data_IF_224647832706
#
_entry.id   IF_224647832706
#
_cell.length_a   1.000
_cell.length_b   1.000
_cell.length_c   1.000
_cell.angle_alpha   90.00
_cell.angle_beta   90.00
_cell.angle_gamma   90.00
#
_symmetry.space_group_name_H-M   'P 1'
#
loop_
_entity.id
_entity.type
_entity.pdbx_description
1 polymer ?
#
# COMPACT_ATOMS: atom_id res chain seq x y z
N UNK A 1 -39.83 -30.89 15.51
CA UNK A 1 -38.53 -30.21 15.13
C UNK A 1 -38.23 -30.09 16.76
N UNK A 2 -36.69 -31.03 16.77
CA UNK A 2 -36.36 -30.97 18.30
C UNK A 2 -35.54 -29.92 19.00
N UNK A 3 -36.31 -29.61 19.93
CA UNK A 3 -35.82 -28.15 20.81
C UNK A 3 -34.63 -28.14 21.45
N UNK A 4 -34.29 -29.47 21.50
CA UNK A 4 -32.71 -29.79 21.76
C UNK A 4 -31.71 -29.36 20.98
N UNK A 5 -31.90 -29.46 19.80
CA UNK A 5 -30.98 -28.89 18.53
C UNK A 5 -30.84 -27.97 18.16
N UNK A 6 -32.31 -26.87 17.96
CA UNK A 6 -32.54 -25.35 18.22
C UNK A 6 -31.72 -24.56 19.45
N UNK A 7 -31.86 -24.94 20.92
CA UNK A 7 -31.37 -24.67 22.00
C UNK A 7 -29.29 -24.97 22.12
N UNK A 8 -29.40 -25.96 21.28
CA UNK A 8 -27.77 -26.20 21.58
C UNK A 8 -27.16 -24.97 20.01
N UNK A 9 -27.96 -24.55 18.84
CA UNK A 9 -27.43 -24.15 17.94
C UNK A 9 -27.93 -22.70 18.54
N UNK A 10 -28.79 -22.46 19.25
CA UNK A 10 -28.54 -21.11 19.65
C UNK A 10 -27.45 -20.85 20.76
N UNK A 11 -27.30 -21.87 21.95
CA UNK A 11 -25.98 -21.92 22.44
C UNK A 11 -24.71 -21.12 21.92
N UNK A 12 -24.34 -22.32 20.63
CA UNK A 12 -23.39 -22.31 20.27
C UNK A 12 -23.25 -20.49 19.19
N UNK A 13 -24.52 -20.41 18.74
CA UNK A 13 -24.57 -18.80 18.11
C UNK A 13 -23.97 -17.78 19.28
N UNK A 14 -24.61 -17.61 20.11
CA UNK A 14 -24.48 -16.79 21.22
C UNK A 14 -23.04 -16.95 21.93
N UNK A 15 -22.26 -17.87 22.08
CA UNK A 15 -21.29 -18.16 22.43
C UNK A 15 -19.87 -17.40 21.25
N UNK A 16 -20.12 -17.73 19.98
CA UNK A 16 -19.41 -16.99 18.76
C UNK A 16 -19.75 -15.71 18.75
N UNK A 17 -21.00 -15.37 19.00
CA UNK A 17 -21.02 -14.17 18.96
C UNK A 17 -20.16 -13.21 20.35
N UNK A 18 -20.46 -13.90 21.30
CA UNK A 18 -19.56 -12.53 22.70
C UNK A 18 -18.50 -13.62 22.39
N UNK A 19 -17.92 -14.10 22.07
CA UNK A 19 -16.33 -14.73 22.07
C UNK A 19 -15.01 -14.19 20.89
N UNK A 20 -15.90 -14.60 19.60
CA UNK A 20 -14.60 -14.16 18.44
C UNK A 20 -15.54 -12.82 17.97
N UNK A 21 -16.42 -12.45 18.09
CA UNK A 21 -16.49 -11.06 17.01
C UNK A 21 -15.76 -9.87 17.75
N UNK A 22 -15.75 -9.32 19.21
CA UNK A 22 -15.10 -8.61 19.58
C UNK A 22 -13.45 -8.63 19.60
N UNK A 23 -13.03 -9.76 19.19
CA UNK A 23 -11.56 -10.03 18.57
C UNK A 23 -11.22 -9.82 17.26
N UNK A 24 -12.35 -10.31 16.56
CA UNK A 24 -12.45 -9.96 14.92
C UNK A 24 -12.61 -8.46 14.52
N UNK A 25 -13.81 -7.94 15.26
CA UNK A 25 -13.27 -6.25 15.42
C UNK A 25 -12.37 -5.65 15.59
N UNK A 26 -11.87 -6.29 16.75
CA UNK A 26 -10.47 -5.29 17.42
C UNK A 26 -9.35 -5.63 16.11
N UNK A 27 -9.30 -6.87 15.37
CA UNK A 27 -8.65 -6.69 14.25
C UNK A 27 -9.09 -5.79 12.89
N UNK A 28 -9.99 -5.89 12.86
CA UNK A 28 -10.81 -5.06 11.66
C UNK A 28 -10.28 -3.75 12.00
N UNK A 29 -10.55 -2.83 13.07
CA UNK A 29 -10.18 -1.60 13.42
C UNK A 29 -8.74 -1.74 13.21
N UNK A 30 -7.97 -1.99 13.98
CA UNK A 30 -6.12 -2.27 14.13
C UNK A 30 -5.86 -2.21 12.73
N UNK A 31 -6.54 -3.24 11.88
CA UNK A 31 -6.35 -3.58 9.98
C UNK A 31 -6.63 -2.00 9.23
N UNK A 32 -7.74 -1.41 9.40
CA UNK A 32 -8.49 -0.69 8.95
C UNK A 32 -7.50 0.78 9.21
N UNK A 33 -7.18 1.34 10.51
CA UNK A 33 -6.23 1.90 10.45
C UNK A 33 -5.15 2.32 9.99
N UNK A 34 -4.27 1.00 9.77
CA UNK A 34 -3.11 0.49 9.04
C UNK A 34 -3.45 1.02 7.67
N UNK A 35 -4.51 0.74 6.71
CA UNK A 35 -5.21 1.36 5.68
C UNK A 35 -5.41 3.19 5.30
N UNK A 36 -5.87 3.09 6.04
CA UNK A 36 -6.24 5.25 6.29
C UNK A 36 -4.91 5.58 6.02
N UNK A 37 -3.60 5.05 6.45
CA UNK A 37 -2.30 5.89 6.18
C UNK A 37 -2.45 6.00 4.34
N UNK A 38 -2.56 5.50 3.68
CA UNK A 38 -2.38 5.04 2.36
C UNK A 38 -3.49 6.06 1.05
N UNK A 39 -3.89 7.13 2.54
CA UNK A 39 -5.06 8.22 2.03
C UNK A 39 -4.49 9.56 2.41
N UNK A 40 -3.07 9.36 2.86
CA UNK A 40 -1.96 10.18 3.00
C UNK A 40 -1.21 10.54 1.77
N UNK A 41 -1.55 9.30 0.80
CA UNK A 41 -0.20 9.51 -0.25
C UNK A 41 -0.73 10.51 -1.22
N UNK A 42 0.49 11.73 -1.94
CA UNK A 42 -0.11 12.24 -2.99
C UNK A 42 -0.86 11.66 -4.34
N UNK A 43 -0.40 9.78 -4.35
CA UNK A 43 -0.48 9.33 -5.86
C UNK A 43 -2.20 8.66 -5.44
N UNK A 44 -3.08 9.38 -6.75
CA UNK A 44 -4.30 8.71 -6.30
C UNK A 44 -4.62 7.11 -6.80
N UNK A 45 -3.79 6.69 -7.14
CA UNK A 45 -3.96 5.20 -7.36
C UNK A 45 -3.52 4.53 -5.88
N UNK A 46 -2.49 5.19 -4.81
CA UNK A 46 -2.80 4.34 -3.83
C UNK A 46 -3.32 5.00 -2.83
N UNK A 47 -3.88 6.21 -3.25
CA UNK A 47 -5.37 6.07 -1.99
C UNK A 47 -6.52 5.04 -2.22
N UNK A 48 -6.67 5.29 -3.50
CA UNK A 48 -8.17 4.39 -4.09
C UNK A 48 -7.96 3.18 -3.68
N UNK A 49 -6.73 2.64 -3.76
CA UNK A 49 -6.74 1.13 -2.88
C UNK A 49 -6.57 0.63 -1.42
N UNK A 50 -6.43 2.02 -0.95
CA UNK A 50 -6.90 1.76 0.43
C UNK A 50 -7.82 2.44 0.93
N UNK A 51 -8.67 3.09 -0.04
CA UNK A 51 -10.21 3.29 -0.22
C UNK A 51 -10.74 2.28 0.00
N UNK A 52 -11.35 1.71 -1.22
CA UNK A 52 -11.00 0.13 -1.31
C UNK A 52 -10.82 -1.22 -0.61
N UNK A 53 -9.85 -1.09 0.17
CA UNK A 53 -9.70 -2.21 0.90
C UNK A 53 -9.91 -1.64 2.61
N UNK A 54 -10.33 -0.52 3.32
CA UNK A 54 -11.01 -0.03 4.39
C UNK A 54 -12.34 -0.76 4.15
N UNK A 55 -13.31 0.02 2.99
CA UNK A 55 -14.57 -0.13 2.75
C UNK A 55 -14.63 -1.88 2.58
N UNK A 56 -13.73 -2.79 1.79
CA UNK A 56 -14.18 -4.10 1.72
C UNK A 56 -13.92 -4.68 3.00
N UNK A 57 -13.33 -4.22 3.79
CA UNK A 57 -13.01 -4.75 4.79
C UNK A 57 -14.39 -4.66 5.58
N UNK A 58 -14.98 -3.42 5.97
CA UNK A 58 -15.78 -3.36 6.32
C UNK A 58 -17.27 -4.30 6.33
N UNK A 59 -17.55 -4.51 4.89
CA UNK A 59 -18.50 -4.95 4.25
C UNK A 59 -18.29 -6.30 4.82
N UNK A 60 -17.40 -6.92 4.60
CA UNK A 60 -16.52 -8.02 4.75
C UNK A 60 -16.66 -8.23 6.14
N UNK A 61 -16.32 -7.61 6.70
CA UNK A 61 -17.04 -7.76 8.21
C UNK A 61 -18.60 -7.89 8.56
N UNK A 62 -19.49 -7.15 8.11
CA UNK A 62 -20.49 -7.11 8.45
C UNK A 62 -21.70 -8.63 7.53
N UNK A 63 -21.06 -8.63 6.67
CA UNK A 63 -21.07 -9.99 5.80
C UNK A 63 -20.98 -11.40 6.56
N UNK A 64 -19.73 -11.14 7.21
CA UNK A 64 -19.43 -12.31 8.36
C UNK A 64 -20.20 -12.39 9.41
N UNK A 65 -20.61 -11.74 9.94
CA UNK A 65 -21.40 -10.97 11.21
C UNK A 65 -22.81 -11.46 11.24
N UNK A 66 -23.25 -10.82 10.19
CA UNK A 66 -25.00 -10.62 9.50
C UNK A 66 -25.15 -11.95 8.50
N UNK A 67 -24.52 -11.98 7.83
CA UNK A 67 -25.08 -13.11 6.56
C UNK A 67 -24.74 -14.53 7.24
N UNK A 68 -23.34 -14.85 7.29
CA UNK A 68 -22.97 -15.77 7.55
C UNK A 68 -23.01 -16.67 8.84
N UNK A 69 -23.19 -15.83 10.51
CA UNK A 69 -23.56 -16.21 11.50
C UNK A 69 -24.91 -17.07 11.07
N UNK A 70 -26.28 -16.20 10.70
CA UNK A 70 -27.23 -16.61 10.44
C UNK A 70 -27.78 -18.07 9.51
N UNK A 71 -26.99 -17.99 8.67
CA UNK A 71 -26.74 -19.06 7.69
C UNK A 71 -26.00 -20.20 8.54
N UNK A 72 -25.03 -20.01 9.05
CA UNK A 72 -24.72 -21.00 10.52
C UNK A 72 -25.62 -21.41 10.87
N UNK A 73 -26.11 -20.76 11.93
CA UNK A 73 -27.46 -20.95 12.77
C UNK A 73 -28.46 -21.78 12.13
N UNK A 74 -28.95 -21.70 10.79
CA UNK A 74 -30.11 -22.22 10.12
C UNK A 74 -29.84 -23.64 9.41
N UNK A 75 -28.64 -23.78 8.82
CA UNK A 75 -27.75 -25.12 9.47
C UNK A 75 -27.96 -26.04 9.98
N UNK A 76 -27.09 -25.52 11.26
CA UNK A 76 -27.03 -26.49 12.90
C UNK A 76 -28.32 -26.59 13.60
N UNK A 77 -29.31 -25.53 12.95
CA UNK A 77 -30.62 -25.68 13.50
C UNK A 77 -31.55 -26.73 12.76
N UNK A 78 -31.38 -26.66 11.68
CA UNK A 78 -32.42 -27.72 10.33
C UNK A 78 -31.68 -29.08 10.14
N UNK A 79 -30.40 -29.06 10.02
CA UNK A 79 -29.66 -30.14 9.36
C UNK A 79 -29.01 -30.51 10.33
N UNK A 80 -28.76 -30.20 11.55
CA UNK A 80 -27.71 -30.41 12.86
C UNK A 80 -28.42 -32.04 13.13
N UNK A 81 -27.21 -32.82 13.37
CA UNK A 81 -27.50 -34.38 13.89
C UNK A 81 -27.84 -34.34 15.04
N UNK A 82 -28.39 -35.57 15.06
CA UNK A 82 -29.00 -35.56 16.79
C UNK A 82 -27.83 -36.31 17.65
N UNK A 83 -26.71 -37.12 16.75
CA UNK A 83 -25.55 -38.01 17.30
C UNK A 83 -24.64 -37.55 17.24
N UNK A 84 -24.29 -36.07 17.85
CA UNK A 84 -22.79 -36.30 18.64
C UNK A 84 -22.96 -37.21 19.81
N UNK A 85 -22.74 -38.59 19.29
CA UNK A 85 -22.17 -39.55 20.30
C UNK A 85 -21.06 -38.97 21.27
N UNK A 86 -21.40 -39.18 22.40
CA UNK A 86 -20.64 -39.29 23.60
C UNK A 86 -19.00 -39.50 23.79
N UNK A 87 -18.68 -38.87 22.58
CA UNK A 87 -16.90 -39.21 23.01
C UNK A 87 -16.57 -38.03 24.16
N UNK A 88 -17.12 -39.38 25.49
CA UNK A 88 -15.12 -39.18 26.15
C UNK A 88 -14.42 -38.63 25.32
N UNK A 89 -13.60 -37.83 25.55
CA UNK A 89 -12.42 -37.12 25.63
C UNK A 89 -11.76 -38.35 24.90
N UNK A 90 -11.78 -38.45 23.45
CA UNK A 90 -10.64 -38.34 22.39
C UNK A 90 -10.36 -37.43 21.85
N UNK A 91 -10.01 -36.49 22.78
CA UNK A 91 -8.69 -35.56 22.37
C UNK A 91 -7.66 -36.41 21.34
N UNK A 92 -8.10 -37.02 20.17
CA UNK A 92 -7.44 -37.78 19.22
C UNK A 92 -6.85 -36.14 19.08
N UNK A 93 -5.80 -36.01 19.52
CA UNK A 93 -4.55 -35.13 18.70
C UNK A 93 -4.70 -35.36 17.26
N UNK A 94 -5.11 -34.86 16.65
CA UNK A 94 -5.23 -34.64 15.01
C UNK A 94 -3.78 -33.96 14.77
N UNK A 95 -3.08 -34.97 13.54
CA UNK A 95 -1.65 -34.92 13.32
C UNK A 95 -1.07 -33.51 13.13
N UNK A 96 -2.19 -32.90 12.85
CA UNK A 96 -1.94 -31.43 12.49
C UNK A 96 -1.74 -30.71 14.36
N UNK A 97 -2.56 -30.89 15.05
CA UNK A 97 -2.37 -30.40 16.26
C UNK A 97 -1.39 -31.06 17.16
N UNK A 98 -1.24 -31.98 16.94
CA UNK A 98 0.62 -32.87 17.61
C UNK A 98 1.83 -32.08 17.06
N UNK A 99 1.68 -31.48 15.70
CA UNK A 99 2.69 -30.85 14.62
C UNK A 99 3.05 -29.69 15.55
N UNK A 100 1.74 -28.99 15.28
CA UNK A 100 1.58 -27.97 15.59
C UNK A 100 2.59 -27.69 17.38
N UNK A 101 1.99 -28.44 18.10
CA UNK A 101 2.45 -28.36 19.59
C UNK A 101 3.94 -28.78 19.83
N UNK A 102 4.56 -29.74 18.76
CA UNK A 102 5.90 -30.08 18.87
C UNK A 102 6.39 -28.70 18.20
N UNK A 103 6.13 -28.28 17.41
CA UNK A 103 6.81 -27.06 16.79
C UNK A 103 6.81 -25.87 17.87
N UNK A 104 5.45 -25.38 18.32
CA UNK A 104 5.87 -24.19 19.28
C UNK A 104 6.69 -24.70 20.59
N UNK A 105 6.66 -26.11 21.21
CA UNK A 105 7.51 -26.30 22.44
C UNK A 105 9.03 -25.83 21.41
N UNK A 106 9.06 -26.18 20.61
CA UNK A 106 10.40 -26.80 19.93
C UNK A 106 11.41 -24.98 19.97
N UNK A 107 10.26 -24.26 19.22
CA UNK A 107 10.16 -22.73 19.10
C UNK A 107 10.26 -22.08 20.15
N UNK A 108 9.77 -22.29 21.29
CA UNK A 108 9.49 -21.91 23.29
C UNK A 108 10.81 -22.19 23.51
N UNK A 109 11.93 -23.18 23.29
CA UNK A 109 12.86 -23.50 23.86
C UNK A 109 13.87 -22.36 22.91
N UNK A 110 14.07 -21.97 21.89
CA UNK A 110 15.05 -21.80 21.33
C UNK A 110 15.06 -20.16 20.84
N UNK A 111 14.04 -19.68 21.42
CA UNK A 111 13.11 -18.51 21.66
C UNK A 111 13.94 -17.38 21.27
N UNK A 112 15.17 -17.03 22.05
CA UNK A 112 16.45 -15.95 22.18
C UNK A 112 17.01 -16.31 21.32
N UNK A 113 17.28 -17.17 19.98
CA UNK A 113 17.98 -17.97 18.82
C UNK A 113 16.97 -17.22 17.72
N UNK A 114 15.83 -17.33 18.11
CA UNK A 114 14.99 -16.77 16.11
C UNK A 114 14.83 -15.24 16.96
N UNK A 115 14.65 -15.03 17.81
CA UNK A 115 14.62 -13.30 18.09
C UNK A 115 15.87 -12.64 17.27
N UNK A 116 16.59 -12.78 17.82
CA UNK A 116 17.66 -12.66 17.44
C UNK A 116 18.37 -12.55 16.13
N UNK A 117 18.29 -13.83 15.40
CA UNK A 117 18.43 -13.94 13.63
C UNK A 117 16.90 -13.20 13.42
N UNK A 118 15.68 -13.29 13.86
CA UNK A 118 14.36 -12.35 13.17
C UNK A 118 14.75 -10.63 12.96
N UNK A 119 15.68 -10.16 14.14
CA UNK A 119 15.78 -9.07 14.43
C UNK A 119 16.73 -8.40 13.53
N UNK A 120 18.42 -9.62 13.07
CA UNK A 120 18.93 -9.32 12.38
C UNK A 120 18.98 -9.18 11.18
N UNK A 121 17.80 -10.44 10.63
CA UNK A 121 17.31 -10.66 8.81
C UNK A 121 16.82 -9.11 8.89
N UNK A 122 15.80 -9.04 9.76
CA UNK A 122 14.78 -7.44 9.34
C UNK A 122 15.79 -6.36 9.38
N UNK A 123 16.57 -5.91 10.21
CA UNK A 123 17.55 -5.27 9.88
C UNK A 123 18.58 -5.29 8.84
N UNK A 124 19.04 -6.25 8.70
CA UNK A 124 19.46 -6.51 7.12
C UNK A 124 18.57 -5.88 6.14
N UNK A 125 17.27 -6.12 6.37
CA UNK A 125 16.61 -6.09 4.63
C UNK A 125 15.94 -4.49 4.81
N UNK A 126 15.75 -3.76 6.16
CA UNK A 126 15.44 -2.87 6.13
C UNK A 126 16.36 -1.98 5.57
N UNK A 127 18.22 -2.21 5.63
CA UNK A 127 19.31 -1.43 5.60
C UNK A 127 19.22 -1.55 3.99
N UNK A 128 18.90 -2.99 3.43
CA UNK A 128 18.93 -2.92 1.94
C UNK A 128 17.57 -2.09 1.25
N UNK A 129 16.73 -2.17 1.92
CA UNK A 129 15.63 -1.15 1.44
C UNK A 129 15.81 0.04 1.31
N UNK A 130 16.69 1.20 2.06
CA UNK A 130 16.95 2.26 1.71
C UNK A 130 17.39 2.36 0.51
N UNK A 131 18.30 1.46 -0.44
CA UNK A 131 18.72 1.83 -1.52
C UNK A 131 17.67 1.02 -2.43
N UNK A 132 16.85 1.31 -2.24
CA UNK A 132 15.51 0.10 -3.52
C UNK A 132 14.99 1.28 -4.30
N UNK A 133 15.30 0.65 -5.52
CA UNK A 133 15.16 1.13 -6.85
C UNK A 133 13.46 2.00 -6.59
N UNK A 134 13.38 2.46 -7.42
CA UNK A 134 11.72 2.68 -8.21
C UNK A 134 12.11 2.45 -9.86
N UNK A 135 10.66 1.93 -9.95
CA UNK A 135 10.34 1.92 -11.43
C UNK A 135 8.87 2.38 -12.04
N UNK A 136 8.69 3.79 -12.82
CA UNK A 136 7.65 4.41 -12.59
C UNK A 136 7.39 5.01 -14.22
N UNK A 137 8.12 3.68 -15.27
CA UNK A 137 7.67 3.71 -16.23
C UNK A 137 6.76 2.84 -16.69
N UNK A 138 5.51 3.43 -17.63
CA UNK A 138 4.01 2.10 -17.74
C UNK A 138 5.06 1.20 -18.50
N UNK A 139 5.83 1.59 -19.81
CA UNK A 139 6.64 0.47 -20.64
C UNK A 139 6.96 -1.04 -20.00
N UNK A 140 7.40 -0.56 -18.71
CA UNK A 140 8.00 -1.60 -17.89
C UNK A 140 7.01 -2.56 -17.28
N UNK A 141 5.96 -1.71 -17.09
CA UNK A 141 4.69 -2.63 -16.66
C UNK A 141 4.13 -3.18 -17.69
N UNK A 142 4.18 -3.21 -18.98
CA UNK A 142 3.67 -3.72 -20.12
C UNK A 142 4.21 -5.24 -20.37
N UNK A 143 3.38 -6.05 -21.16
CA UNK A 143 4.07 -7.35 -21.06
C UNK A 143 5.21 -7.09 -22.52
N UNK A 144 6.55 -7.30 -21.67
CA UNK A 144 7.52 -6.88 -22.92
C UNK A 144 7.54 -7.38 -24.14
N UNK A 145 7.48 -8.74 -24.64
CA UNK A 145 6.99 -9.13 -25.50
C UNK A 145 6.10 -8.86 -26.87
N UNK A 146 5.43 -7.92 -26.76
CA UNK A 146 4.25 -7.08 -27.29
C UNK A 146 4.75 -6.26 -28.90
N UNK A 147 3.78 -6.83 -29.85
CA UNK A 147 4.29 -5.51 -31.08
C UNK A 147 3.86 -4.85 -30.67
N UNK A 148 3.02 -3.69 -29.94
CA UNK A 148 3.11 -2.79 -29.40
C UNK A 148 3.96 -2.19 -29.01
N UNK A 149 4.79 -2.40 -27.66
CA UNK A 149 6.16 -2.45 -27.59
C UNK A 149 6.95 -1.96 -27.92
N UNK A 150 7.11 -2.69 -29.74
CA UNK A 150 8.32 -2.83 -30.47
C UNK A 150 8.09 -1.39 -31.22
N UNK A 151 6.72 -1.30 -31.80
CA UNK A 151 6.31 -0.32 -32.73
C UNK A 151 6.45 1.10 -32.02
N UNK A 152 5.86 1.31 -30.37
CA UNK A 152 6.29 2.02 -29.90
C UNK A 152 8.26 2.49 -29.47
N UNK A 153 8.87 1.36 -29.66
CA UNK A 153 9.96 2.01 -29.41
C UNK A 153 10.75 2.70 -30.83
N UNK A 154 10.34 1.67 -31.67
CA UNK A 154 10.40 2.40 -33.25
C UNK A 154 10.44 3.34 -33.66
N UNK A 155 8.99 3.77 -33.09
CA UNK A 155 8.97 5.09 -33.71
C UNK A 155 9.30 6.32 -33.12
N UNK A 156 9.91 6.05 -31.07
CA UNK A 156 10.61 6.60 -30.69
C UNK A 156 12.33 6.79 -31.12
N UNK A 157 12.99 5.79 -31.98
CA UNK A 157 13.73 5.73 -32.13
C UNK A 157 14.42 6.69 -33.65
N UNK A 158 12.78 6.29 -34.18
CA UNK A 158 12.93 7.84 -35.49
C UNK A 158 12.45 9.06 -35.13
N UNK A 159 11.74 9.60 -34.23
CA UNK A 159 11.29 10.65 -33.64
C UNK A 159 11.82 11.49 -32.91
N UNK A 160 12.95 10.62 -31.79
CA UNK A 160 14.09 11.54 -31.39
C UNK A 160 13.73 11.47 -30.02
N UNK A 161 13.96 12.56 -28.55
CA UNK A 161 13.37 12.34 -27.47
C UNK A 161 12.11 12.83 -26.97
N UNK A 162 11.76 11.90 -25.93
CA UNK A 162 10.53 11.66 -25.44
C UNK A 162 10.20 12.55 -24.22
N UNK A 163 11.36 12.80 -23.18
CA UNK A 163 11.48 13.72 -22.14
C UNK A 163 11.09 15.45 -22.79
N UNK A 164 10.09 15.89 -22.07
CA UNK A 164 9.84 17.00 -21.67
C UNK A 164 8.93 17.16 -20.80
N UNK A 165 9.42 18.35 -20.61
CA UNK A 165 8.89 19.45 -19.19
C UNK A 165 7.54 20.44 -20.13
N UNK A 166 6.69 20.79 -19.34
CA UNK A 166 5.84 21.42 -20.57
C UNK A 166 5.34 22.85 -19.05
N UNK A 167 5.28 23.93 -19.29
CA UNK A 167 5.64 25.05 -18.58
C UNK A 167 3.66 25.59 -19.02
N UNK A 168 2.63 25.67 -18.43
CA UNK A 168 1.33 26.06 -18.51
C UNK A 168 1.27 27.47 -18.33
N UNK A 169 0.92 28.57 -18.77
CA UNK A 169 0.79 29.67 -18.01
C UNK A 169 -0.70 29.99 -18.39
N UNK A 170 -1.59 30.67 -17.99
CA UNK A 170 -3.00 31.03 -17.75
C UNK A 170 -3.10 32.98 -17.44
N UNK A 171 -4.27 33.60 -18.57
CA UNK A 171 -4.29 34.69 -18.39
C UNK A 171 -5.87 34.86 -18.89
N UNK A 172 -5.96 36.06 -18.76
CA UNK A 172 -7.08 36.39 -19.77
C UNK A 172 -7.14 36.19 -20.93
N UNK A 173 -6.36 36.75 -21.79
CA UNK A 173 -5.82 36.16 -23.11
C UNK A 173 -4.18 36.03 -23.55
N UNK A 174 -3.67 34.77 -23.67
CA UNK A 174 -2.96 33.99 -23.97
C UNK A 174 -2.09 34.91 -24.78
N UNK A 175 -2.86 35.69 -26.18
CA UNK A 175 -2.70 35.92 -26.91
C UNK A 175 -2.51 38.11 -27.16
N UNK A 176 -2.25 38.48 -26.05
CA UNK A 176 -2.09 39.14 -25.53
C UNK A 176 -1.02 39.94 -26.02
N UNK A 177 -0.10 41.54 -26.17
CA UNK A 177 0.70 41.49 -27.00
C UNK A 177 1.95 41.55 -25.21
N UNK A 178 1.68 41.72 -24.18
CA UNK A 178 2.24 41.30 -22.59
C UNK A 178 2.33 39.73 -22.70
N UNK A 179 1.59 38.96 -23.37
CA UNK A 179 1.66 37.52 -22.93
C UNK A 179 2.47 37.07 -24.33
N UNK A 180 2.19 37.63 -24.97
CA UNK A 180 2.89 37.10 -26.50
C UNK A 180 4.54 37.45 -26.00
N UNK A 181 4.47 38.94 -25.43
CA UNK A 181 6.40 39.18 -25.10
C UNK A 181 7.09 38.47 -24.10
N UNK A 182 5.98 38.23 -22.91
CA UNK A 182 6.94 37.34 -21.87
C UNK A 182 6.65 35.86 -22.41
N UNK A 183 6.25 35.62 -22.72
CA UNK A 183 5.90 33.76 -23.33
C UNK A 183 7.39 33.91 -24.55
N UNK A 184 7.67 34.57 -25.03
CA UNK A 184 8.93 35.06 -25.84
C UNK A 184 10.00 35.09 -24.89
N UNK A 185 10.14 36.04 -24.34
CA UNK A 185 11.26 35.98 -22.98
C UNK A 185 11.79 35.09 -22.46
N UNK A 186 10.55 34.30 -22.09
CA UNK A 186 10.71 32.86 -21.28
C UNK A 186 11.96 31.88 -22.39
N UNK A 187 10.65 31.55 -23.42
CA UNK A 187 11.10 30.61 -24.20
C UNK A 187 12.70 30.78 -24.95
N UNK A 188 13.02 31.67 -25.30
CA UNK A 188 14.45 32.20 -25.28
C UNK A 188 15.46 32.36 -24.17
N UNK A 189 14.78 32.69 -23.00
CA UNK A 189 15.83 32.55 -21.92
C UNK A 189 16.04 31.12 -21.44
N UNK A 190 15.16 30.54 -21.78
CA UNK A 190 15.46 28.84 -21.23
C UNK A 190 16.64 28.22 -21.79
N UNK A 191 16.70 28.43 -22.98
CA UNK A 191 17.74 27.43 -23.49
C UNK A 191 19.41 28.05 -23.16
N UNK A 192 19.44 29.41 -23.19
CA UNK A 192 20.45 30.11 -22.08
C UNK A 192 21.09 29.88 -21.05
N UNK A 193 19.65 30.06 -19.82
CA UNK A 193 19.59 29.51 -18.43
C UNK A 193 20.07 28.28 -18.23
N UNK A 194 19.69 27.45 -18.97
CA UNK A 194 19.90 25.92 -18.31
C UNK A 194 20.52 25.07 -20.20
N UNK A 195 21.30 25.57 -20.38
CA UNK A 195 22.04 24.82 -21.31
C UNK A 195 22.96 23.28 -21.10
N UNK A 196 22.66 22.78 -19.83
CA UNK A 196 23.05 21.18 -20.20
C UNK A 196 21.59 20.43 -20.11
N UNK A 197 20.89 21.20 -19.50
CA UNK A 197 19.80 20.45 -19.38
C UNK A 197 18.40 20.50 -20.43
N UNK A 198 18.08 21.78 -21.00
CA UNK A 198 16.95 22.19 -22.22
C UNK A 198 18.36 21.57 -23.70
N UNK A 199 17.61 20.82 -24.29
CA UNK A 199 17.86 20.83 -25.76
C UNK A 199 16.79 21.54 -26.95
N UNK A 200 15.81 21.66 -26.72
CA UNK A 200 14.83 22.79 -27.28
C UNK A 200 13.70 23.37 -26.48
N UNK A 201 13.22 24.49 -26.74
CA UNK A 201 12.17 24.95 -26.38
C UNK A 201 10.74 25.62 -27.66
N UNK A 202 10.16 25.05 -27.35
CA UNK A 202 8.81 25.50 -28.19
C UNK A 202 7.28 26.14 -27.73
N UNK A 203 6.69 26.85 -28.89
CA UNK A 203 5.46 27.63 -28.00
C UNK A 203 5.04 28.39 -29.04
N UNK A 204 4.06 28.48 -28.81
CA UNK A 204 3.21 30.16 -29.82
C UNK A 204 3.93 30.75 -30.74
N UNK A 205 4.95 31.68 -29.53
CA UNK A 205 5.78 32.55 -30.25
C UNK A 205 6.91 31.72 -31.00
N UNK A 206 7.65 30.98 -30.59
CA UNK A 206 8.49 30.57 -31.44
C UNK A 206 7.71 29.86 -33.13
N UNK A 207 6.29 29.19 -33.03
CA UNK A 207 5.72 29.11 -34.22
C UNK A 207 5.30 30.18 -35.31
N UNK A 208 4.93 31.55 -33.98
CA UNK A 208 4.92 32.71 -35.52
C UNK A 208 5.89 33.08 -35.85
N UNK A 209 7.41 33.19 -35.05
CA UNK A 209 8.23 33.83 -35.50
C UNK A 209 8.70 33.16 -36.73
N UNK A 210 8.73 31.27 -37.09
CA UNK A 210 8.95 30.83 -37.90
C UNK A 210 8.02 31.11 -39.27
N UNK A 211 6.88 31.33 -39.06
CA UNK A 211 5.44 31.88 -40.27
C UNK A 211 5.94 33.47 -40.35
N UNK A 212 6.47 34.10 -39.49
CA UNK A 212 7.28 35.86 -39.82
C UNK A 212 8.52 36.29 -40.04
N UNK A 213 8.98 35.45 -40.77
CA UNK A 213 10.50 35.67 -40.86
C UNK A 213 11.46 35.86 -39.60
N UNK A 214 11.43 35.43 -38.78
CA UNK A 214 11.94 35.56 -37.17
C UNK A 214 11.41 37.00 -36.41
N UNK A 215 10.37 37.55 -36.98
CA UNK A 215 9.47 38.66 -35.69
C UNK A 215 8.66 38.03 -35.63
N UNK A 216 7.94 38.80 -34.23
CA UNK A 216 6.61 38.63 -33.78
C UNK A 216 5.69 39.66 -34.28
N UNK A 217 5.04 39.19 -35.24
CA UNK A 217 3.32 39.55 -35.75
C UNK A 217 2.80 40.78 -34.28
N UNK A 218 2.36 41.83 -35.15
CA UNK A 218 1.18 42.87 -34.50
C UNK A 218 0.11 42.96 -34.55
N UNK A 219 -1.00 43.34 -33.83
CA UNK A 219 -2.37 44.01 -34.48
C UNK A 219 -2.85 43.07 -35.90
N UNK A 220 -3.25 43.39 -36.64
CA UNK A 220 -4.14 42.69 -37.71
C UNK A 220 -3.28 41.33 -38.20
N UNK A 221 -1.80 41.31 -38.40
CA UNK A 221 -1.28 40.45 -38.94
C UNK A 221 -0.91 39.13 -37.87
N UNK A 222 -1.40 39.51 -36.21
CA UNK A 222 -1.30 38.54 -35.49
C UNK A 222 -2.82 37.74 -35.67
N UNK A 223 -3.42 38.02 -35.72
CA UNK A 223 -4.93 37.83 -36.18
C UNK A 223 -4.78 36.41 -37.66
N UNK A 224 -4.39 37.19 -38.41
CA UNK A 224 -3.84 36.69 -40.13
C UNK A 224 -3.32 35.24 -39.55
N UNK A 225 -2.02 35.55 -39.23
CA UNK A 225 -1.25 34.48 -38.82
C UNK A 225 -1.89 33.25 -37.90
N UNK A 226 -3.00 33.67 -36.79
CA UNK A 226 -3.32 32.77 -36.35
C UNK A 226 -4.61 32.00 -37.10
N UNK A 227 -5.40 32.68 -37.81
CA UNK A 227 -6.40 32.06 -38.52
C UNK A 227 -5.63 31.32 -39.73
N UNK A 228 -4.94 31.49 -40.28
CA UNK A 228 -3.58 30.86 -41.49
C UNK A 228 -3.61 29.26 -40.50
N UNK A 229 -3.50 29.46 -39.42
CA UNK A 229 -2.78 28.34 -38.72
C UNK A 229 -3.21 27.27 -38.52
N UNK A 230 -3.10 26.15 -38.96
CA UNK A 230 -4.14 24.57 -38.66
C UNK A 230 -4.46 24.25 -37.55
N UNK A 231 -6.07 24.23 -36.73
CA UNK A 231 -6.50 23.79 -35.88
C UNK A 231 -5.67 23.14 -35.36
N UNK A 232 -5.58 21.86 -35.57
CA UNK A 232 -4.94 20.89 -34.82
C UNK A 232 -3.36 21.17 -34.54
N UNK A 233 -2.34 22.73 -34.85
CA UNK A 233 -1.36 23.12 -34.61
C UNK A 233 -1.54 23.94 -33.08
N UNK A 234 -2.34 24.49 -33.85
CA UNK A 234 -2.95 25.90 -32.77
C UNK A 234 -3.13 24.97 -31.26
N UNK A 235 -4.00 24.09 -31.54
CA UNK A 235 -4.80 22.98 -30.45
C UNK A 235 -3.78 22.83 -29.14
N UNK A 236 -2.62 22.53 -30.09
CA UNK A 236 -1.16 21.95 -29.21
C UNK A 236 -0.38 22.82 -28.36
N UNK A 237 -1.09 24.25 -28.43
CA UNK A 237 -0.23 25.29 -27.99
C UNK A 237 -0.80 25.76 -27.44
N UNK A 238 -1.89 26.54 -27.22
CA UNK A 238 -3.49 27.25 -27.46
C UNK A 238 -4.33 26.70 -26.78
N UNK A 239 -5.11 27.02 -25.92
CA UNK A 239 -7.03 26.09 -25.61
C UNK A 239 -7.84 26.99 -26.18
N UNK A 240 -8.89 26.43 -26.66
CA UNK A 240 -10.02 27.21 -27.60
C UNK A 240 -10.28 28.23 -27.04
N UNK A 241 -10.02 28.68 -25.57
CA UNK A 241 -10.82 30.09 -24.74
C UNK A 241 -9.83 31.03 -24.90
N UNK A 242 -8.45 30.69 -25.56
CA UNK A 242 -7.59 31.65 -25.04
C UNK A 242 -7.14 31.89 -23.73
N UNK A 243 -7.37 31.09 -23.07
CA UNK A 243 -6.78 31.42 -21.31
C UNK A 243 -5.71 30.65 -21.16
N UNK A 244 -5.19 29.77 -21.95
CA UNK A 244 -4.54 28.82 -21.34
C UNK A 244 -3.11 28.67 -22.47
N UNK A 245 -2.12 28.63 -22.17
CA UNK A 245 -1.10 28.37 -23.68
C UNK A 245 0.01 27.78 -22.91
N UNK A 246 0.50 26.59 -23.60
CA UNK A 246 1.56 26.12 -22.94
C UNK A 246 3.29 26.30 -23.85
N UNK A 247 4.37 25.92 -23.11
CA UNK A 247 6.12 26.21 -23.65
C UNK A 247 6.21 24.94 -23.23
N UNK A 248 6.78 23.78 -24.67
CA UNK A 248 7.03 22.67 -24.56
C UNK A 248 8.67 22.42 -24.13
N UNK A 249 9.14 22.30 -23.17
CA UNK A 249 11.03 22.18 -23.03
C UNK A 249 10.96 20.98 -22.88
N UNK A 250 12.20 20.63 -24.41
CA UNK A 250 12.26 19.30 -24.45
C UNK A 250 13.67 19.49 -24.09
N UNK A 251 13.94 18.05 -22.88
CA UNK A 251 15.13 17.65 -21.84
C UNK A 251 15.50 16.54 -22.37
N UNK A 252 17.42 16.94 -21.72
CA UNK A 252 17.89 15.66 -21.94
C UNK A 252 17.54 14.57 -20.50
N UNK A 253 17.52 13.21 -20.86
CA UNK A 253 17.38 12.49 -20.16
C UNK A 253 18.12 12.82 -19.06
N UNK A 254 17.15 12.61 -17.69
CA UNK A 254 18.11 13.23 -16.51
C UNK A 254 17.60 12.22 -15.31
N UNK A 255 18.33 11.70 -14.28
CA UNK A 255 17.68 10.71 -13.20
C UNK A 255 16.86 11.73 -12.19
N UNK A 256 16.51 10.96 -11.46
CA UNK A 256 15.18 11.67 -10.79
C UNK A 256 15.45 12.73 -10.01
N UNK A 257 16.74 12.41 -9.49
CA UNK A 257 17.39 13.43 -8.70
C UNK A 257 17.62 14.83 -8.92
N UNK A 258 18.20 15.17 -10.14
CA UNK A 258 18.62 15.28 -11.52
C UNK A 258 17.58 16.53 -11.97
N UNK A 259 16.96 16.00 -12.07
CA UNK A 259 15.01 16.08 -12.71
C UNK A 259 14.49 16.74 -11.63
N UNK A 260 14.20 16.77 -10.36
CA UNK A 260 13.89 17.14 -9.07
C UNK A 260 14.72 18.51 -9.28
N UNK A 261 16.18 18.75 -9.16
CA UNK A 261 16.57 20.19 -9.12
C UNK A 261 16.11 20.99 -9.99
N UNK A 262 16.36 20.75 -11.22
CA UNK A 262 15.92 20.93 -12.46
C UNK A 262 14.50 21.70 -12.35
N UNK A 263 13.92 20.88 -12.08
CA UNK A 263 12.31 21.69 -12.00
C UNK A 263 12.33 22.55 -10.89
N UNK A 264 12.87 22.29 -9.50
CA UNK A 264 12.76 23.04 -8.77
C UNK A 264 13.86 24.53 -9.49
N UNK A 265 14.98 24.27 -9.73
CA UNK A 265 15.37 25.42 -10.62
C UNK A 265 14.40 26.44 -11.22
N UNK A 266 13.55 25.37 -12.02
CA UNK A 266 12.86 26.06 -12.98
C UNK A 266 11.55 26.68 -12.55
N UNK A 267 11.18 26.43 -11.61
CA UNK A 267 9.98 27.12 -10.23
C UNK A 267 10.45 28.12 -10.06
N UNK A 268 11.77 28.66 -9.77
CA UNK A 268 12.61 29.69 -9.45
C UNK A 268 12.74 30.80 -10.38
N UNK A 269 13.41 30.19 -11.12
CA UNK A 269 13.21 30.88 -12.62
C UNK A 269 11.95 31.58 -12.90
N UNK A 270 10.66 31.03 -13.27
CA UNK A 270 9.13 31.38 -13.58
C UNK A 270 9.06 31.92 -12.38
N UNK A 271 9.40 32.01 -11.01
CA UNK A 271 8.76 32.73 -10.09
C UNK A 271 9.81 34.22 -10.19
N UNK A 272 10.88 34.34 -10.62
CA UNK A 272 11.43 35.81 -10.86
C UNK A 272 11.46 36.30 -12.39
N UNK A 273 10.51 35.68 -13.31
CA UNK A 273 10.06 36.06 -14.35
C UNK A 273 8.63 36.34 -14.00
N UNK A 274 7.89 36.49 -13.28
CA UNK A 274 6.05 36.27 -12.63
C UNK A 274 5.63 37.85 -13.43
N UNK A 275 4.75 37.63 -14.52
CA UNK A 275 3.71 38.77 -14.97
C UNK A 275 2.78 39.18 -14.16
N UNK A 276 2.29 40.04 -13.83
CA UNK A 276 0.86 40.48 -13.62
C UNK A 276 -0.26 40.01 -14.54
N UNK A 277 -0.93 38.76 -14.14
CA UNK A 277 -2.49 38.53 -14.40
C UNK A 277 -1.92 37.55 -15.55
N UNK A 278 -0.59 36.70 -15.41
CA UNK A 278 -0.54 35.48 -15.89
C UNK A 278 0.10 34.32 -15.09
N UNK A 279 -0.61 33.36 -14.78
CA UNK A 279 -0.57 32.10 -13.63
C UNK A 279 0.28 31.26 -14.56
N UNK A 280 1.74 30.93 -13.58
CA UNK A 280 2.30 29.75 -14.26
C UNK A 280 2.33 28.30 -13.51
N UNK A 281 2.35 27.15 -14.36
CA UNK A 281 2.09 25.95 -13.87
C UNK A 281 3.43 25.17 -14.36
N UNK A 282 4.45 24.09 -13.61
CA UNK A 282 5.19 23.15 -14.34
C UNK A 282 4.62 21.73 -14.71
N UNK A 283 4.13 21.35 -15.43
CA UNK A 283 4.08 20.01 -15.83
C UNK A 283 4.68 19.18 -17.19
N UNK A 284 4.07 18.33 -17.10
CA UNK A 284 4.41 16.81 -17.98
C UNK A 284 4.86 15.79 -17.39
N UNK A 285 5.18 15.07 -18.22
CA UNK A 285 5.42 13.34 -18.08
C UNK A 285 6.51 13.39 -17.30
N UNK A 286 7.72 14.13 -17.15
CA UNK A 286 8.98 14.16 -16.35
C UNK A 286 8.40 14.64 -15.29
N UNK A 287 7.85 15.38 -15.03
CA UNK A 287 7.62 16.06 -13.89
C UNK A 287 6.40 15.44 -13.26
N UNK A 288 5.58 14.41 -13.79
CA UNK A 288 4.64 13.68 -13.02
C UNK A 288 5.52 12.26 -12.48
N UNK A 289 6.40 11.82 -13.42
CA UNK A 289 7.02 10.65 -12.67
C UNK A 289 8.20 11.07 -12.16
N UNK A 290 9.04 12.81 -11.53
CA UNK A 290 9.74 13.14 -10.63
C UNK A 290 8.69 12.54 -9.26
N UNK A 291 7.61 13.08 -9.15
CA UNK A 291 6.87 13.02 -8.43
C UNK A 291 6.32 11.88 -7.81
N UNK A 292 6.24 10.64 -8.22
CA UNK A 292 5.83 9.54 -8.66
C UNK A 292 7.21 9.14 -7.93
N UNK A 293 8.39 9.25 -8.51
CA UNK A 293 10.07 8.94 -7.69
C UNK A 293 9.78 9.63 -6.08
N UNK A 294 9.45 10.41 -5.93
CA UNK A 294 9.28 11.26 -4.42
C UNK A 294 8.71 10.38 -3.67
N UNK A 295 7.43 10.09 -4.05
CA UNK A 295 6.12 9.76 -3.52
C UNK A 295 6.73 7.79 -3.16
N UNK A 296 6.82 7.34 -4.49
CA UNK A 296 7.39 5.96 -3.74
C UNK A 296 8.81 5.33 -3.02
N UNK A 297 9.81 6.86 -3.29
CA UNK A 297 11.27 6.68 -2.11
C UNK A 297 10.88 7.14 -0.95
N UNK A 298 10.24 8.59 -0.42
CA UNK A 298 10.41 8.86 0.96
C UNK A 298 8.55 8.84 1.18
N UNK A 299 7.77 8.76 0.54
CA UNK A 299 6.08 8.66 0.80
C UNK A 299 5.93 7.06 1.84
N UNK A 300 6.63 5.97 0.86
CA UNK A 300 6.35 4.97 1.34
C UNK A 300 6.45 4.23 2.82
N UNK A 301 7.82 4.85 3.16
CA UNK A 301 8.30 4.83 4.64
C UNK A 301 7.24 6.08 5.57
N UNK A 302 6.77 7.25 5.20
CA UNK A 302 6.10 7.89 5.62
C UNK A 302 5.05 7.07 6.24
N UNK A 303 4.30 6.64 5.08
CA UNK A 303 2.92 5.88 4.97
C UNK A 303 2.91 4.71 6.13
N UNK A 304 4.13 4.02 5.70
CA UNK A 304 4.36 2.70 6.60
C UNK A 304 4.56 2.99 8.14
N UNK A 305 5.49 4.32 8.56
CA UNK A 305 5.35 4.67 9.70
C UNK A 305 3.77 4.91 10.44
N UNK A 306 3.48 6.15 9.85
CA UNK A 306 2.00 6.57 10.11
C UNK A 306 1.30 5.09 10.60
N UNK A 307 0.93 4.56 9.49
CA UNK A 307 0.43 3.31 9.48
C UNK A 307 0.41 2.54 10.87
N UNK A 308 1.71 2.31 11.02
CA UNK A 308 2.05 1.63 12.35
C UNK A 308 1.98 2.12 14.31
N UNK A 309 1.74 3.56 13.18
CA UNK A 309 1.21 5.02 14.27
C UNK A 309 -0.22 4.76 14.85
N UNK A 310 -0.84 4.49 13.91
CA UNK A 310 -2.12 4.65 13.81
C UNK A 310 -2.54 3.49 14.54
N UNK A 311 -2.38 2.10 13.72
CA UNK A 311 -2.63 0.68 14.65
C UNK A 311 -2.32 1.06 16.03
N UNK A 312 -0.96 1.71 16.29
CA UNK A 312 -0.70 1.08 17.77
C UNK A 312 -1.48 2.36 18.43
N UNK A 313 -1.58 3.57 18.20
CA UNK A 313 -2.76 4.39 18.56
C UNK A 313 -4.44 3.63 18.92
N UNK A 314 -4.86 3.02 17.76
CA UNK A 314 -6.12 2.31 18.04
C UNK A 314 -6.10 0.82 19.40
N UNK A 315 -4.84 0.29 18.97
CA UNK A 315 -4.65 -0.73 19.93
C UNK A 315 -5.14 -0.09 21.37
N UNK A 316 -4.00 1.04 21.64
CA UNK A 316 -3.90 1.71 22.93
C UNK A 316 -5.17 2.21 23.19
N UNK A 317 -6.34 2.68 22.53
CA UNK A 317 -7.79 3.38 23.27
C UNK A 317 -8.18 1.97 23.80
N UNK A 318 -8.28 1.17 22.61
CA UNK A 318 -8.94 -0.13 22.88
C UNK A 318 -8.44 -1.03 24.15
N UNK A 319 -6.99 -1.58 24.20
CA UNK A 319 -6.31 -2.34 25.22
C UNK A 319 -6.39 -1.34 27.09
N UNK A 320 -6.11 0.60 26.41
CA UNK A 320 -5.35 0.82 27.55
C UNK A 320 -3.98 0.56 28.53
N UNK A 321 -3.61 -0.05 27.30
CA UNK A 321 -1.95 -0.34 27.69
C UNK A 321 -1.29 -0.48 27.31
N UNK A 322 -0.10 0.45 27.25
CA UNK A 322 1.07 0.64 25.48
C UNK A 322 2.00 -0.87 25.52
N UNK A 323 2.41 -1.39 26.63
CA UNK A 323 2.70 -3.00 26.13
C UNK A 323 2.20 -3.46 25.38
N UNK A 324 0.42 -3.45 26.03
CA UNK A 324 -0.25 -4.53 25.67
C UNK A 324 -0.81 -5.03 23.78
N UNK A 325 -0.62 -2.89 23.13
CA UNK A 325 -0.79 -2.39 22.32
C UNK A 325 0.46 -2.60 21.25
N UNK A 326 1.79 -2.47 21.92
CA UNK A 326 2.92 -2.49 21.28
C UNK A 326 2.94 -3.91 20.74
N UNK A 327 2.64 -5.05 21.12
CA UNK A 327 3.17 -6.05 21.16
C UNK A 327 2.87 -6.92 19.83
N UNK A 328 1.58 -6.49 18.79
CA UNK A 328 1.23 -7.05 17.82
C UNK A 328 2.18 -6.48 16.40
N UNK A 329 2.58 -5.28 17.05
CA UNK A 329 3.66 -4.44 16.27
C UNK A 329 5.09 -4.74 15.79
N UNK A 330 5.24 -5.27 16.92
CA UNK A 330 6.90 -6.04 16.84
C UNK A 330 7.24 -7.08 16.20
N UNK A 331 6.30 -8.01 15.36
CA UNK A 331 6.33 -9.03 14.47
C UNK A 331 6.08 -8.02 12.84
N UNK A 332 5.22 -7.32 13.10
CA UNK A 332 5.15 -6.64 11.51
C UNK A 332 6.13 -5.45 11.28
N UNK A 333 7.33 -4.64 12.45
CA UNK A 333 8.13 -4.67 12.16
C UNK A 333 8.98 -5.24 11.53
N UNK A 334 9.08 -7.09 11.94
CA UNK A 334 10.30 -7.71 11.22
C UNK A 334 9.49 -8.03 9.73
N UNK A 335 8.46 -8.32 9.36
CA UNK A 335 7.88 -8.71 8.26
C UNK A 335 8.39 -7.40 7.19
N UNK A 336 8.58 -6.38 7.60
CA UNK A 336 8.52 -5.05 7.24
C UNK A 336 9.77 -5.15 6.39
N UNK A 337 11.00 -5.19 7.03
CA UNK A 337 12.12 -5.79 6.91
C UNK A 337 12.51 -7.24 6.37
N UNK A 338 12.15 -8.39 6.62
CA UNK A 338 11.79 -9.18 5.47
C UNK A 338 11.40 -8.88 4.16
N UNK A 339 10.27 -8.06 4.20
CA UNK A 339 9.54 -8.08 2.76
C UNK A 339 10.82 -7.10 1.83
N UNK A 340 11.51 -6.34 2.18
CA UNK A 340 12.59 -5.14 1.98
C UNK A 340 13.44 -6.27 1.25
N UNK A 341 13.96 -7.49 2.18
CA UNK A 341 14.98 -7.79 1.93
C UNK A 341 14.38 -8.92 0.86
N UNK A 342 13.04 -9.37 0.48
CA UNK A 342 13.16 -10.20 -0.56
C UNK A 342 12.74 -9.45 -1.73
N UNK A 343 12.11 -7.93 -1.75
CA UNK A 343 12.65 -7.22 -3.01
C UNK A 343 13.63 -7.41 -3.68
N UNK A 344 14.91 -6.89 -2.34
CA UNK A 344 16.26 -6.84 -2.73
C UNK A 344 17.20 -8.35 -3.68
N UNK A 345 16.15 -8.66 -2.94
CA UNK A 345 16.82 -10.88 -3.56
C UNK A 345 16.43 -10.87 -4.89
N UNK A 346 15.17 -10.32 -5.20
CA UNK A 346 14.13 -10.68 -6.33
C UNK A 346 14.47 -9.49 -7.21
N UNK A 347 14.96 -8.72 -7.12
CA UNK A 347 15.25 -7.35 -8.39
C UNK A 347 14.16 -6.97 -8.45
N UNK A 348 12.95 -7.13 -7.16
CA UNK A 348 11.25 -6.39 -7.89
C UNK A 348 12.07 -4.83 -6.76
N UNK A 349 12.06 -3.66 -7.77
CA UNK A 349 11.79 -2.12 -7.90
C UNK A 349 10.32 -1.81 -7.14
N UNK A 350 10.40 -0.32 -6.48
CA UNK A 350 9.18 -0.47 -5.76
C UNK A 350 8.29 0.44 -7.40
N UNK A 351 7.12 0.07 -7.43
CA UNK A 351 5.95 0.32 -8.35
C UNK A 351 5.05 1.14 -7.09
N UNK A 352 4.03 1.96 -7.95
CA UNK A 352 3.24 2.99 -7.17
C UNK A 352 2.46 1.09 -6.49
N UNK A 353 1.92 0.03 -6.86
CA UNK A 353 1.15 -0.73 -6.49
C UNK A 353 2.42 -1.32 -4.90
N UNK A 354 3.34 -1.70 -5.16
CA UNK A 354 4.37 -2.26 -4.30
C UNK A 354 4.47 -1.35 -3.24
N UNK A 355 4.64 0.18 -3.40
CA UNK A 355 4.80 0.85 -2.40
C UNK A 355 3.19 0.85 -1.50
N UNK A 356 2.29 0.12 -1.72
CA UNK A 356 1.40 -0.32 -0.51
C UNK A 356 1.37 -1.56 -0.11
N UNK A 357 2.54 -1.79 -0.55
CA UNK A 357 2.85 -3.48 0.50
C UNK A 357 3.02 -2.85 2.07
N UNK A 358 3.53 -1.79 2.26
CA UNK A 358 4.08 -1.45 3.61
C UNK A 358 2.49 -1.60 4.56
N UNK A 359 1.59 -0.76 4.17
CA UNK A 359 0.14 -0.88 4.40
C UNK A 359 -0.14 -2.49 4.41
N UNK A 360 -0.05 -2.73 3.46
CA UNK A 360 -0.68 -4.47 3.49
C UNK A 360 -0.05 -4.92 4.36
N UNK A 361 1.01 -5.49 4.65
CA UNK A 361 2.08 -5.96 5.75
C UNK A 361 1.20 -5.98 7.39
N UNK A 362 1.01 -4.53 7.57
CA UNK A 362 0.66 -3.59 8.61
C UNK A 362 -0.78 -4.61 8.85
N UNK A 363 -1.51 -4.54 7.67
CA UNK A 363 -3.02 -4.98 7.60
C UNK A 363 -3.32 -6.41 8.21
N UNK A 364 -2.82 -7.17 7.48
CA UNK A 364 -2.42 -8.75 7.58
C UNK A 364 -1.99 -9.13 8.37
N UNK A 365 -0.79 -8.30 9.12
CA UNK A 365 0.15 -8.92 10.30
C UNK A 365 -0.34 -7.96 11.61
N UNK A 366 -1.26 -7.33 11.39
CA UNK A 366 -2.18 -6.79 12.79
C UNK A 366 -3.08 -7.73 12.64
N UNK A 367 -4.08 -8.03 11.71
CA UNK A 367 -4.95 -9.56 12.28
C UNK A 367 -4.73 -10.56 12.42
N UNK A 368 -3.28 -11.07 12.04
CA UNK A 368 -3.31 -12.34 12.42
C UNK A 368 -2.27 -12.16 13.64
N UNK A 369 -1.55 -11.45 14.26
CA UNK A 369 -0.61 -10.68 15.79
C UNK A 369 -1.70 -10.89 16.83
N UNK A 370 -3.01 -9.93 16.44
CA UNK A 370 -3.85 -9.55 17.32
C UNK A 370 -5.00 -10.97 17.90
N UNK A 371 -5.40 -11.51 17.17
CA UNK A 371 -5.86 -12.66 16.82
C UNK A 371 -5.53 -13.31 17.47
N UNK A 372 -4.32 -13.71 17.63
CA UNK A 372 -3.30 -14.98 18.42
C UNK A 372 -3.09 -14.15 19.63
N UNK A 373 -2.85 -13.07 19.68
CA UNK A 373 -2.91 -12.53 21.30
C UNK A 373 -3.79 -12.11 21.72
N UNK A 374 -5.05 -12.37 21.56
CA UNK A 374 -6.14 -11.94 22.19
C UNK A 374 -6.74 -13.87 22.94
N UNK A 375 -6.39 -14.89 21.92
CA UNK A 375 -6.36 -15.82 22.52
C UNK A 375 -5.73 -16.27 23.13
N UNK A 376 -3.92 -15.80 23.49
CA UNK A 376 -3.48 -16.34 24.33
C UNK A 376 -3.45 -15.60 25.80
N UNK A 377 -3.76 -14.41 25.89
CA UNK A 377 -4.57 -13.50 26.93
C UNK A 377 -5.63 -13.77 27.50
N UNK A 378 -6.92 -14.54 26.55
CA UNK A 378 -8.12 -15.68 27.14
C UNK A 378 -7.75 -17.07 28.01
N UNK A 379 -6.52 -17.72 27.52
CA UNK A 379 -6.22 -18.85 28.22
C UNK A 379 -5.45 -18.47 29.28
N UNK A 380 -4.43 -17.17 29.15
CA UNK A 380 -3.64 -16.62 30.85
C UNK A 380 -4.56 -16.45 31.45
N UNK A 381 -5.93 -15.56 31.29
CA UNK A 381 -7.11 -15.23 32.40
C UNK A 381 -7.97 -16.33 32.89
N UNK A 382 -7.63 -17.48 32.20
CA UNK A 382 -8.50 -19.54 33.02
C UNK A 382 -7.15 -19.54 34.00
N UNK A 383 -6.13 -19.24 33.89
CA UNK A 383 -5.02 -19.24 35.02
C UNK A 383 -3.72 -20.34 34.08
N UNK A 384 -3.81 -20.51 33.10
CA UNK A 384 -2.74 -21.19 32.61
C UNK A 384 -1.43 -20.60 32.35
N UNK A 385 -0.82 -21.15 32.84
CA UNK A 385 0.94 -20.73 32.72
C UNK A 385 1.09 -19.91 31.11
N UNK A 386 2.24 -18.79 30.70
CA UNK A 386 1.84 -18.61 29.34
C UNK A 386 2.73 -19.54 28.20
N UNK A 387 3.96 -20.30 28.62
CA UNK A 387 4.10 -21.39 27.87
C UNK A 387 2.91 -22.40 27.01
N UNK A 388 1.94 -22.80 28.29
CA UNK A 388 0.78 -23.65 28.05
C UNK A 388 -0.39 -22.71 27.26
N UNK A 389 -0.32 -21.42 27.59
CA UNK A 389 -1.40 -20.66 26.70
C UNK A 389 -1.06 -20.33 25.78
N UNK A 390 0.41 -20.18 25.27
CA UNK A 390 0.72 -20.21 23.58
C UNK A 390 0.58 -21.61 23.18
N UNK A 391 0.85 -22.65 23.67
CA UNK A 391 0.16 -24.02 23.25
C UNK A 391 -1.05 -23.61 22.64
N UNK A 392 -2.06 -23.34 23.52
CA UNK A 392 -3.09 -24.08 23.68
C UNK A 392 -3.63 -22.70 22.24
N UNK A 393 -3.03 -21.30 22.05
CA UNK A 393 -3.74 -20.60 21.33
C UNK A 393 -2.77 -21.18 19.63
N UNK A 394 -1.81 -21.50 19.90
CA UNK A 394 -1.19 -22.31 17.96
C UNK A 394 -2.10 -23.05 18.15
N UNK A 395 -2.11 -24.18 19.03
CA UNK A 395 -3.29 -25.23 18.59
C UNK A 395 -4.64 -24.87 17.98
N UNK A 396 -5.17 -24.10 18.33
CA UNK A 396 -6.82 -23.41 18.47
C UNK A 396 -6.81 -22.56 17.37
N UNK A 397 -6.50 -21.11 17.48
CA UNK A 397 -6.58 -20.33 16.66
C UNK A 397 -5.55 -20.32 15.50
N UNK A 398 -4.04 -20.77 15.76
CA UNK A 398 -2.92 -21.02 14.65
C UNK A 398 -3.70 -21.81 13.44
N UNK A 399 -4.62 -23.04 13.44
CA UNK A 399 -5.08 -23.47 12.70
C UNK A 399 -6.19 -22.67 11.32
N UNK A 400 -6.40 -22.03 11.87
CA UNK A 400 -7.84 -21.14 11.49
C UNK A 400 -6.82 -20.16 10.94
N UNK A 401 -5.96 -19.44 11.58
CA UNK A 401 -4.80 -18.44 10.75
C UNK A 401 -5.05 -19.14 9.90
N UNK A 402 -3.92 -20.29 9.69
CA UNK A 402 -3.26 -20.94 8.84
C UNK A 402 -4.17 -21.36 7.71
N UNK A 403 -5.40 -21.44 7.58
CA UNK A 403 -6.31 -21.94 6.86
C UNK A 403 -6.74 -20.33 6.13
N UNK A 404 -6.89 -19.23 6.62
CA UNK A 404 -7.14 -18.27 6.32
C UNK A 404 -5.71 -17.54 5.47
N UNK A 405 -4.73 -17.78 5.64
CA UNK A 405 -3.63 -17.64 5.18
C UNK A 405 -3.43 -18.03 3.69
N UNK A 406 -4.08 -19.25 3.83
CA UNK A 406 -3.60 -20.48 2.38
C UNK A 406 -5.09 -19.79 1.53
N UNK A 407 -5.88 -19.25 2.13
CA UNK A 407 -7.12 -18.57 1.18
C UNK A 407 -6.62 -17.57 0.49
N UNK A 408 -6.22 -16.70 1.45
CA UNK A 408 -5.66 -15.52 1.04
C UNK A 408 -4.54 -15.85 -0.21
N UNK A 409 -3.36 -16.06 -0.24
CA UNK A 409 -2.93 -16.68 -0.96
C UNK A 409 -3.14 -17.28 -2.26
N UNK A 410 -4.02 -18.15 -1.79
CA UNK A 410 -4.92 -18.67 -3.18
C UNK A 410 -5.96 -17.43 -4.16
N UNK A 411 -6.27 -16.49 -3.47
CA UNK A 411 -6.48 -15.50 -4.09
C UNK A 411 -6.24 -14.86 -4.95
N UNK A 412 -4.62 -14.49 -4.10
CA UNK A 412 -3.29 -13.25 -4.79
C UNK A 412 -2.56 -13.93 -5.86
N UNK A 413 -2.63 -15.41 -5.54
CA UNK A 413 -2.13 -16.50 -6.41
C UNK A 413 -2.66 -15.91 -8.27
N UNK A 414 -4.35 -15.50 -7.88
CA UNK A 414 -4.47 -15.24 -9.47
C UNK A 414 -3.65 -14.15 -10.08
N UNK A 415 -2.60 -13.09 -9.51
CA UNK A 415 -2.08 -12.16 -10.11
C UNK A 415 -1.37 -12.35 -10.76
N UNK A 416 -0.43 -13.74 -10.39
CA UNK A 416 0.70 -14.20 -10.63
C UNK A 416 0.73 -14.82 -12.39
N UNK A 417 -0.56 -14.63 -12.94
CA UNK A 417 -1.03 -15.33 -14.03
C UNK A 417 -1.44 -14.01 -14.82
N UNK A 418 -0.82 -12.81 -14.31
CA UNK A 418 -1.05 -11.88 -15.26
C UNK A 418 0.53 -11.54 -16.11
N UNK A 419 0.23 -10.92 -17.37
CA UNK A 419 1.17 -10.88 -18.25
C UNK A 419 2.00 -9.52 -18.07
N UNK A 420 1.21 -8.45 -17.31
CA UNK A 420 1.42 -7.07 -16.58
C UNK A 420 2.62 -7.68 -15.45
N UNK A 421 4.00 -7.07 -15.72
CA UNK A 421 5.23 -7.37 -14.86
C UNK A 421 4.30 -6.54 -13.36
N UNK A 422 3.88 -5.49 -13.47
CA UNK A 422 3.40 -4.48 -12.18
C UNK A 422 2.88 -5.58 -11.70
N UNK A 423 1.53 -6.01 -12.08
CA UNK A 423 0.62 -6.90 -11.38
C UNK A 423 0.88 -8.33 -10.78
N UNK A 424 1.76 -8.88 -11.27
CA UNK A 424 2.42 -10.58 -11.37
C UNK A 424 3.47 -10.00 -10.23
N UNK A 425 4.60 -8.97 -10.05
CA UNK A 425 5.34 -9.09 -9.04
C UNK A 425 4.86 -8.20 -7.74
N UNK A 426 3.84 -7.46 -7.86
CA UNK A 426 2.76 -6.98 -7.11
C UNK A 426 1.98 -8.42 -5.99
N UNK A 427 1.71 -9.29 -7.17
CA UNK A 427 0.81 -10.71 -6.67
C UNK A 427 2.00 -11.56 -5.99
N UNK A 428 3.38 -11.41 -6.50
CA UNK A 428 4.57 -12.10 -5.53
C UNK A 428 4.47 -12.05 -4.42
N UNK A 429 4.95 -10.74 -4.47
CA UNK A 429 5.33 -9.69 -2.91
C UNK A 429 4.01 -10.07 -2.36
N UNK A 430 3.01 -9.93 -2.39
CA UNK A 430 1.76 -10.04 -1.42
C UNK A 430 1.50 -11.57 -1.11
N UNK A 431 2.44 -12.88 -1.58
CA UNK A 431 2.23 -13.71 -1.45
C UNK A 431 3.31 -14.28 -0.05
N UNK A 432 4.51 -13.37 -0.61
CA UNK A 432 5.48 -13.48 0.50
C UNK A 432 5.05 -13.28 1.38
N UNK A 433 4.69 -12.05 1.51
CA UNK A 433 4.03 -11.00 3.13
C UNK A 433 2.99 -11.50 3.65
N UNK A 434 2.10 -12.56 2.93
CA UNK A 434 1.18 -13.20 3.92
C UNK A 434 1.95 -14.23 4.40
N UNK A 435 2.83 -15.28 3.68
CA UNK A 435 3.38 -15.84 4.00
C UNK A 435 4.78 -15.39 5.44
N UNK A 436 5.12 -14.68 5.02
CA UNK A 436 5.95 -13.93 6.16
C UNK A 436 5.02 -13.65 7.60
N UNK A 437 4.08 -13.41 7.73
CA UNK A 437 3.05 -12.63 8.08
C UNK A 437 2.69 -13.77 9.14
N UNK A 438 2.03 -14.75 8.85
CA UNK A 438 2.16 -16.15 8.84
C UNK A 438 3.10 -16.72 9.69
N UNK A 439 4.51 -17.20 8.75
CA UNK A 439 5.14 -17.43 10.16
C UNK A 439 5.82 -16.07 11.23
N UNK A 440 5.76 -15.17 10.55
CA UNK A 440 6.17 -14.39 12.03
C UNK A 440 4.85 -14.42 12.92
N UNK A 441 3.68 -14.78 12.98
CA UNK A 441 2.51 -15.13 13.90
C UNK A 441 2.68 -16.19 14.49
N UNK A 442 3.03 -17.42 14.05
CA UNK A 442 3.15 -19.03 14.49
C UNK A 442 4.37 -18.80 15.23
N UNK A 443 5.52 -18.62 15.03
CA UNK A 443 7.20 -18.50 15.58
C UNK A 443 7.65 -17.44 15.90
N UNK A 444 7.36 -16.22 15.68
CA UNK A 444 7.70 -14.94 16.36
C UNK A 444 7.22 -15.00 17.70
N UNK A 445 5.99 -14.49 17.48
CA UNK A 445 5.15 -14.04 18.12
C UNK A 445 4.46 -14.35 19.31
N UNK A 446 4.81 -16.06 19.74
CA UNK A 446 4.91 -17.08 20.98
C UNK A 446 6.47 -16.48 21.49
N UNK A 447 7.13 -16.23 21.03
CA UNK A 447 8.39 -15.89 22.10
C UNK A 447 8.22 -14.10 22.63
N UNK A 448 7.64 -13.46 21.78
CA UNK A 448 7.28 -12.21 22.29
C UNK A 448 6.24 -12.08 23.07
N UNK A 449 5.48 -12.80 22.91
CA UNK A 449 4.54 -13.11 23.82
C UNK A 449 4.95 -13.16 25.66
N UNK A 450 5.59 -14.68 25.33
CA UNK A 450 6.32 -15.23 26.45
C UNK A 450 7.12 -14.24 27.42
N UNK A 451 8.00 -13.09 27.13
CA UNK A 451 8.88 -12.18 27.43
C UNK A 451 7.81 -11.40 27.72
N UNK A 452 7.15 -10.92 27.34
CA UNK A 452 6.17 -9.42 27.38
C UNK A 452 5.00 -9.79 28.66
N UNK A 453 5.35 -10.68 28.77
CA UNK A 453 3.85 -11.30 29.58
C UNK A 453 4.00 -10.83 30.90
N UNK A 454 5.45 -10.82 31.37
CA UNK A 454 5.63 -10.23 32.77
C UNK A 454 5.44 -8.68 33.12
N UNK A 455 5.44 -7.80 31.63
CA UNK A 455 4.52 -6.64 31.71
C UNK A 455 3.30 -6.20 32.00
N UNK A 456 2.42 -7.37 30.85
CA UNK A 456 0.92 -7.17 31.33
C UNK A 456 0.44 -7.87 32.57
N UNK A 457 -0.19 -6.82 33.14
CA UNK A 457 -0.93 -7.32 34.65
C UNK A 457 -2.29 -7.92 34.18
N UNK A 458 -2.09 -9.15 34.06
CA UNK A 458 -3.77 -10.08 34.00
C UNK A 458 -4.12 -10.41 35.61
N UNK A 459 -5.50 -10.07 35.52
CA UNK A 459 -6.46 -10.11 36.46
C UNK A 459 -7.36 -11.54 36.09
N UNK A 460 -6.61 -12.42 36.96
CA UNK A 460 -7.15 -14.28 36.66
C UNK A 460 -8.13 -14.07 37.54
N UNK A 461 -9.32 -14.82 36.41
CA UNK A 461 -10.92 -15.05 37.23
C UNK A 461 -10.53 -16.00 38.60
N UNK A 462 -10.79 -15.48 39.79
CA UNK A 462 -11.13 -16.22 40.73
C UNK A 462 -11.88 -17.56 40.76
N UNK A 463 -11.37 -18.55 41.03
CA UNK A 463 -11.76 -20.04 41.06
C UNK A 463 -13.31 -20.21 41.28
N UNK A 464 -13.66 -19.19 41.78
CA UNK A 464 -15.59 -19.14 42.10
C UNK A 464 -16.54 -19.03 40.74
N UNK A 465 -15.68 -18.20 39.52
CA UNK A 465 -16.36 -17.70 38.36
C UNK A 465 -16.55 -18.56 37.42
N UNK A 466 -15.95 -19.85 37.49
CA UNK A 466 -16.01 -21.20 36.78
C UNK A 466 -17.46 -21.98 36.85
N UNK A 467 -17.76 -22.24 38.71
CA UNK A 467 -19.17 -23.02 38.94
C UNK A 467 -20.34 -22.60 37.84
N UNK A 468 -20.35 -21.63 37.49
CA UNK A 468 -21.84 -20.92 37.14
C UNK A 468 -22.23 -21.21 35.51
N UNK A 469 -21.01 -21.65 35.12
CA UNK A 469 -20.88 -22.14 33.53
C UNK A 469 -20.84 -23.46 33.27
N UNK A 470 -21.34 -24.43 34.05
CA UNK A 470 -20.95 -25.70 33.95
C UNK A 470 -22.77 -26.58 32.86
#
# INVERSE_FOLDING_TARGET
MNKQVQSRAKKSLYQTTVKMTPAVMTALIATALGFISLYTSPVPMIQDFGKMLTVGMVVSFFVGVFLLLPILFARDSFFGTKEVRSQTTREGNSKTEALLTFLTRKFIKWRWLILISAFLIAGYGIWTDLDAGVETDVETFMPQDTRELEDIHRLRDIVGTTDQVSIVYEGTDVLSEESLAWTHSVTNELDSEFPDEVIETNSITSVLKKMNEGDLPKGDELSEQIDDMPDGQLKLLINEDRSKGVINVGIKHLEAQQLQEFISELRIFLEDRKEPGLETAITGKAVLDAEMVTALTTGRYKMTLLGMGLVFLGLLLIYRHPVKAFIPLLPIILIVGWSGLAMAFLDIKYTPLTATLGALIIGIGTEFTVLIMERYYEERKKGLIANKAVEVANQKIGKAIFASALTTIGGFSALLVSDFVILSNFGLMTLINITLALISTLVVMPAILIILDRFVKIKSRGKNDLKVTG
#
